data_IF_757795529846
#
_entry.id   IF_757795529846
#
_cell.length_a   1.000
_cell.length_b   1.000
_cell.length_c   1.000
_cell.angle_alpha   90.00
_cell.angle_beta   90.00
_cell.angle_gamma   90.00
#
_symmetry.space_group_name_H-M   'P 1'
#
loop_
_entity.id
_entity.type
_entity.pdbx_description
1 polymer ?
#
# COMPACT_ATOMS: atom_id res chain seq x y z
N UNK A 1 -20.06 -8.49 -4.42
CA UNK A 1 -19.36 -8.62 -6.07
C UNK A 1 -17.78 -8.85 -5.55
N UNK A 2 -17.07 -9.73 -6.37
CA UNK A 2 -16.16 -9.89 -6.22
C UNK A 2 -15.30 -8.93 -6.90
N UNK A 3 -13.81 -8.71 -6.74
CA UNK A 3 -13.17 -7.27 -7.28
C UNK A 3 -12.23 -8.48 -8.24
N UNK A 4 -12.45 -8.61 -9.42
CA UNK A 4 -11.46 -9.76 -10.51
C UNK A 4 -10.62 -8.68 -10.87
N UNK A 5 -9.31 -9.14 -10.60
CA UNK A 5 -7.80 -8.70 -11.18
C UNK A 5 -7.03 -9.74 -11.95
N UNK A 6 -7.00 -9.54 -13.03
CA UNK A 6 -6.62 -10.29 -13.87
C UNK A 6 -5.16 -11.03 -13.47
N UNK A 7 -4.43 -10.21 -13.06
CA UNK A 7 -3.15 -10.19 -12.47
C UNK A 7 -3.21 -9.91 -11.00
N UNK A 8 -2.92 -10.90 -9.63
CA UNK A 8 -3.23 -10.37 -8.82
C UNK A 8 -1.70 -10.41 -7.86
N UNK A 9 -0.50 -10.18 -8.71
CA UNK A 9 0.40 -10.67 -8.51
C UNK A 9 1.44 -9.79 -9.47
N UNK A 10 1.81 -8.55 -8.75
CA UNK A 10 2.56 -7.65 -10.23
C UNK A 10 3.95 -7.12 -9.68
N UNK A 11 4.33 -7.83 -8.45
CA UNK A 11 5.76 -7.33 -8.31
C UNK A 11 6.54 -8.70 -7.47
N UNK A 12 7.94 -8.41 -7.88
CA UNK A 12 8.53 -9.30 -7.81
C UNK A 12 9.18 -9.66 -6.22
N UNK A 13 9.56 -10.83 -6.11
CA UNK A 13 9.47 -11.30 -4.44
C UNK A 13 10.94 -10.45 -3.37
N UNK A 14 11.98 -10.04 -4.75
CA UNK A 14 13.32 -9.59 -4.28
C UNK A 14 13.49 -8.02 -4.29
N UNK A 15 13.09 -7.66 -5.65
CA UNK A 15 13.04 -6.35 -6.21
C UNK A 15 11.91 -5.39 -5.68
N UNK A 16 12.44 -4.35 -5.42
CA UNK A 16 11.14 -3.33 -4.67
C UNK A 16 10.10 -3.19 -5.20
N UNK A 17 9.09 -2.96 -4.35
CA UNK A 17 7.60 -3.12 -5.53
C UNK A 17 7.68 -1.53 -6.09
N UNK A 18 7.18 -1.60 -7.47
CA UNK A 18 7.19 -0.22 -8.08
C UNK A 18 5.66 -0.31 -8.97
N UNK A 19 4.54 -0.68 -8.32
CA UNK A 19 3.25 -0.67 -8.61
C UNK A 19 2.32 -1.52 -7.38
N UNK A 20 1.37 -1.08 -7.37
CA UNK A 20 -0.07 -1.34 -6.37
C UNK A 20 -1.16 -1.24 -7.14
N UNK A 21 -2.05 -1.98 -6.71
CA UNK A 21 -3.66 -1.55 -6.97
C UNK A 21 -4.19 -1.17 -5.71
N UNK A 22 -4.98 0.16 -6.16
CA UNK A 22 -5.54 1.39 -5.33
C UNK A 22 -7.15 0.30 -5.38
N UNK A 23 -8.11 0.99 -4.28
CA UNK A 23 -9.78 1.21 -4.59
C UNK A 23 -9.78 2.27 -5.58
N UNK A 24 -10.40 2.77 -6.33
CA UNK A 24 -11.53 3.76 -6.79
C UNK A 24 -12.27 4.04 -7.32
N UNK A 25 -13.30 4.09 -6.36
CA UNK A 25 -15.13 3.76 -6.50
C UNK A 25 -15.65 2.61 -6.51
N UNK A 26 -14.56 1.63 -6.02
CA UNK A 26 -15.07 -0.22 -5.74
C UNK A 26 -14.13 -0.99 -6.81
N UNK A 27 -13.51 -0.21 -7.72
CA UNK A 27 -12.67 -0.84 -8.69
C UNK A 27 -11.29 -0.47 -8.79
N UNK A 28 -10.91 -1.91 -9.09
CA UNK A 28 -9.33 -1.82 -8.60
C UNK A 28 -8.48 -0.99 -9.85
N UNK A 29 -7.56 0.26 -9.20
CA UNK A 29 -6.56 0.77 -10.15
C UNK A 29 -5.41 0.26 -10.07
N UNK A 30 -4.83 0.17 -11.02
CA UNK A 30 -3.22 0.49 -10.75
C UNK A 30 -2.58 1.46 -10.91
N UNK A 31 -1.75 1.35 -10.22
CA UNK A 31 -0.79 2.99 -9.20
C UNK A 31 0.66 2.56 -9.66
N UNK A 32 1.75 3.37 -10.02
CA UNK A 32 2.99 3.15 -10.73
C UNK A 32 3.69 3.93 -9.36
N UNK A 33 3.35 3.49 -8.05
CA UNK A 33 4.17 3.58 -7.29
C UNK A 33 4.36 2.50 -5.97
N UNK A 34 5.19 2.39 -5.36
CA UNK A 34 5.36 1.51 -4.10
C UNK A 34 4.03 1.90 -3.23
N UNK A 35 3.43 1.09 -2.53
CA UNK A 35 2.38 1.21 -1.97
C UNK A 35 3.01 1.87 -0.56
N UNK A 36 2.81 3.31 0.27
CA UNK A 36 2.84 3.56 1.60
C UNK A 36 2.43 2.39 2.44
N UNK A 37 3.26 2.33 3.70
CA UNK A 37 2.76 1.85 4.45
C UNK A 37 1.82 2.18 5.37
N UNK A 38 0.66 1.98 6.15
CA UNK A 38 -0.51 2.16 6.54
C UNK A 38 -1.39 0.99 7.24
N UNK A 39 -2.28 1.69 7.32
CA UNK A 39 -3.36 0.51 7.71
C UNK A 39 -4.91 1.32 7.38
N UNK A 40 -5.95 -0.02 7.45
CA UNK A 40 -7.00 0.63 7.10
C UNK A 40 -7.76 0.54 8.53
N UNK A 41 -8.47 1.63 9.36
CA UNK A 41 -9.20 1.05 10.73
C UNK A 41 -10.58 0.53 10.63
N UNK A 42 -10.66 -0.83 11.40
CA UNK A 42 -11.56 -1.56 11.24
C UNK A 42 -13.62 -0.95 11.68
N UNK A 43 -14.39 -1.14 11.44
CA UNK A 43 -15.43 -1.23 11.78
C UNK A 43 -15.81 -0.52 12.96
N UNK A 44 -15.16 -1.10 13.58
CA UNK A 44 -15.11 -0.89 15.55
C UNK A 44 -15.08 0.16 16.12
N UNK A 45 -13.72 0.70 15.11
CA UNK A 45 -13.04 1.96 15.36
C UNK A 45 -13.94 3.00 14.82
N UNK A 46 -14.31 3.04 13.80
CA UNK A 46 -14.93 3.95 12.78
C UNK A 46 -16.45 4.80 13.38
N UNK A 47 -16.83 4.08 14.68
CA UNK A 47 -17.96 4.93 15.21
C UNK A 47 -19.60 4.27 14.77
N UNK A 48 -19.47 3.26 13.94
CA UNK A 48 -20.69 2.57 13.53
C UNK A 48 -21.07 2.98 12.30
N UNK A 49 -20.98 3.96 11.47
CA UNK A 49 -21.35 4.81 10.09
C UNK A 49 -20.52 5.63 9.49
N UNK A 50 -19.43 4.98 9.25
CA UNK A 50 -18.85 4.92 7.86
C UNK A 50 -19.02 4.30 6.67
N UNK A 51 -19.77 4.58 5.49
CA UNK A 51 -19.71 3.89 4.54
C UNK A 51 -18.52 2.34 4.52
N UNK A 52 -19.53 1.10 4.11
CA UNK A 52 -18.48 -0.03 3.89
C UNK A 52 -17.02 0.29 2.70
N UNK A 53 -17.82 1.78 1.72
CA UNK A 53 -17.01 1.12 0.85
C UNK A 53 -15.88 2.99 0.70
N UNK A 54 -15.29 3.48 1.53
CA UNK A 54 -14.06 4.28 1.73
C UNK A 54 -13.42 4.05 2.79
N UNK A 55 -12.16 3.00 2.36
CA UNK A 55 -11.21 2.69 3.07
C UNK A 55 -10.48 4.64 3.64
N UNK A 56 -10.72 4.64 4.55
CA UNK A 56 -9.74 5.53 5.43
C UNK A 56 -8.68 4.97 5.96
N UNK A 57 -7.37 5.21 4.55
CA UNK A 57 -6.18 4.40 4.57
C UNK A 57 -5.38 5.44 5.92
N UNK A 58 -4.65 5.12 6.59
CA UNK A 58 -4.07 6.15 7.34
C UNK A 58 -2.66 5.11 7.34
N UNK A 59 -1.70 6.19 6.56
CA UNK A 59 -0.47 6.18 6.63
C UNK A 59 0.51 6.39 7.84
N UNK A 60 1.66 5.40 7.87
CA UNK A 60 2.36 4.78 9.12
C UNK A 60 3.84 6.04 8.55
N UNK A 61 3.91 7.13 8.92
CA UNK A 61 4.96 8.29 8.25
C UNK A 61 6.50 7.44 8.52
N UNK A 62 6.39 7.15 10.07
CA UNK A 62 7.71 6.22 10.50
C UNK A 62 8.31 5.05 9.74
N UNK A 63 7.28 4.37 9.27
CA UNK A 63 7.67 3.31 8.70
C UNK A 63 8.10 3.56 7.09
N UNK A 64 7.00 4.48 6.71
CA UNK A 64 7.28 4.85 5.11
C UNK A 64 8.96 5.56 5.45
N UNK A 65 9.45 6.41 6.51
CA UNK A 65 10.58 7.01 6.37
C UNK A 65 11.63 6.30 6.63
N UNK A 66 12.04 5.21 7.44
CA UNK A 66 12.56 4.42 7.21
C UNK A 66 13.08 3.47 6.41
N UNK A 67 12.09 3.30 5.27
CA UNK A 67 11.73 2.59 4.22
C UNK A 67 12.27 3.54 3.12
N UNK A 68 12.45 4.75 3.08
CA UNK A 68 13.13 5.37 2.38
C UNK A 68 14.87 5.25 2.77
N UNK A 69 14.93 5.39 3.76
CA UNK A 69 16.58 4.93 4.49
C UNK A 69 17.08 3.77 4.08
N UNK A 70 16.30 2.65 4.19
CA UNK A 70 16.65 1.36 3.14
C UNK A 70 16.54 1.28 2.03
N UNK A 71 16.16 1.81 1.64
CA UNK A 71 16.56 2.32 -0.13
C UNK A 71 17.57 2.85 -0.39
N UNK A 72 17.69 4.23 0.43
CA UNK A 72 19.28 4.77 0.33
C UNK A 72 20.45 4.06 0.43
N UNK A 73 20.19 3.27 1.27
CA UNK A 73 21.44 2.43 1.90
C UNK A 73 21.79 0.99 0.93
N UNK A 74 20.56 0.59 0.04
CA UNK A 74 20.68 -0.20 -1.06
C UNK A 74 21.27 0.08 -1.88
N UNK A 75 20.50 1.47 -2.54
CA UNK A 75 21.74 1.87 -3.43
C UNK A 75 22.59 2.45 -3.72
N UNK A 76 23.78 2.55 -2.21
CA UNK A 76 24.77 2.87 -1.61
C UNK A 76 25.63 1.56 -1.84
N UNK A 77 25.03 0.73 -2.00
CA UNK A 77 25.46 -0.85 -2.44
C UNK A 77 25.51 -1.86 -1.07
N UNK A 78 24.94 -1.29 -0.18
CA UNK A 78 24.67 -2.00 1.30
C UNK A 78 25.79 -1.58 2.45
N UNK A 79 26.74 -0.44 2.69
CA UNK A 79 27.65 0.04 3.35
C UNK A 79 27.15 -0.43 4.80
N UNK A 80 28.55 -1.07 5.54
CA UNK A 80 28.08 -1.59 6.94
C UNK A 80 28.28 -0.70 8.21
#
# INVERSE_FOLDING_TARGET
MAIVVDEPIINDPVAEPTRHYGTRAGEPELRERRRPSGYTPGLRTRGGQSSMLEEDYVELPIVNEIRGQVARWREAGYPG
#
